data_IF_443049653649
#
_entry.id   IF_443049653649
#
_cell.length_a   1.000
_cell.length_b   1.000
_cell.length_c   1.000
_cell.angle_alpha   90.00
_cell.angle_beta   90.00
_cell.angle_gamma   90.00
#
_symmetry.space_group_name_H-M   'P 1'
#
loop_
_entity.id
_entity.type
_entity.pdbx_description
1 polymer ?
#
# COMPACT_ATOMS: atom_id res chain seq x y z
N UNK A 1 -10.43 4.81 20.86
CA UNK A 1 -10.78 5.05 19.80
C UNK A 1 -10.31 6.39 19.49
N UNK A 2 -10.18 8.05 20.57
CA UNK A 2 -9.95 8.94 20.07
C UNK A 2 -7.70 9.12 19.98
N UNK A 3 -6.91 8.07 20.75
CA UNK A 3 -6.17 8.31 20.71
C UNK A 3 -5.27 7.40 18.99
N UNK A 4 -6.24 6.90 18.98
CA UNK A 4 -5.91 6.14 17.27
C UNK A 4 -6.25 7.11 16.11
N UNK A 5 -7.28 7.80 16.43
CA UNK A 5 -7.79 8.70 15.47
C UNK A 5 -6.43 10.13 15.63
N UNK A 6 -6.14 10.13 16.64
CA UNK A 6 -5.50 11.39 16.39
C UNK A 6 -4.01 11.27 15.94
N UNK A 7 -3.26 9.64 16.42
CA UNK A 7 -2.38 9.18 15.90
C UNK A 7 -1.94 9.07 14.34
N UNK A 8 -3.60 8.57 13.71
CA UNK A 8 -3.17 8.80 12.28
C UNK A 8 -3.41 10.12 11.52
N UNK A 9 -4.18 10.76 12.10
CA UNK A 9 -3.96 12.00 11.39
C UNK A 9 -3.12 13.17 11.47
N UNK A 10 -2.23 13.08 12.63
CA UNK A 10 -0.65 13.62 13.43
C UNK A 10 -0.25 13.18 12.31
N UNK A 11 0.03 11.54 11.93
CA UNK A 11 1.68 11.00 11.49
C UNK A 11 0.87 11.01 9.27
N UNK A 12 -0.41 11.31 9.22
CA UNK A 12 -0.93 11.53 7.91
C UNK A 12 -0.74 12.72 7.55
N UNK A 13 -0.99 13.80 8.29
CA UNK A 13 -0.19 15.44 8.27
C UNK A 13 1.57 15.35 8.52
N UNK A 14 2.39 14.71 9.36
CA UNK A 14 3.65 14.69 9.25
C UNK A 14 3.90 14.33 7.71
N UNK A 15 3.34 13.32 7.33
CA UNK A 15 4.25 12.65 5.82
C UNK A 15 3.50 13.39 4.72
N UNK A 16 2.32 14.08 4.84
CA UNK A 16 1.82 15.21 3.74
C UNK A 16 2.84 16.41 3.58
N UNK A 17 3.34 16.87 4.48
CA UNK A 17 4.28 17.89 5.00
C UNK A 17 5.69 17.74 4.92
N UNK A 18 5.93 16.72 4.54
CA UNK A 18 7.60 16.28 4.28
C UNK A 18 8.04 16.86 2.79
N UNK A 19 7.34 17.54 1.96
CA UNK A 19 7.76 18.52 1.13
C UNK A 19 7.89 20.23 1.80
N UNK A 20 7.39 20.32 2.74
CA UNK A 20 7.75 22.03 3.35
C UNK A 20 8.66 21.66 4.54
N UNK A 21 9.29 20.25 4.63
CA UNK A 21 10.22 20.28 5.67
C UNK A 21 11.30 20.99 6.24
N UNK A 22 11.45 21.64 5.45
CA UNK A 22 12.58 22.98 5.20
C UNK A 22 11.95 24.21 5.68
N UNK A 23 10.74 24.59 5.24
CA UNK A 23 10.04 25.70 5.87
C UNK A 23 9.32 25.42 7.64
N UNK A 24 8.85 24.25 7.45
CA UNK A 24 7.99 23.55 8.77
C UNK A 24 8.50 22.44 9.44
N UNK A 25 9.85 22.71 9.69
CA UNK A 25 10.12 21.27 10.39
C UNK A 25 10.21 21.29 11.42
N UNK A 26 9.65 21.80 12.64
CA UNK A 26 8.68 21.83 13.84
C UNK A 26 7.69 21.06 13.37
N UNK A 27 6.42 21.99 13.03
CA UNK A 27 5.44 21.34 12.71
C UNK A 27 5.58 19.67 11.96
N UNK A 28 6.20 19.19 11.41
CA UNK A 28 6.25 18.28 11.18
C UNK A 28 6.94 17.22 11.90
N UNK A 29 7.71 17.59 12.74
CA UNK A 29 8.48 16.83 14.08
C UNK A 29 7.30 16.69 14.93
N UNK A 30 6.64 17.85 15.32
CA UNK A 30 5.34 17.80 16.29
C UNK A 30 4.39 16.74 15.79
N UNK A 31 4.05 16.30 14.72
CA UNK A 31 2.90 15.48 14.12
C UNK A 31 3.35 14.12 14.18
N UNK A 32 4.89 13.66 13.59
CA UNK A 32 5.60 12.91 14.36
C UNK A 32 5.68 12.28 15.34
N UNK A 33 6.15 12.94 16.55
CA UNK A 33 6.25 13.10 18.13
C UNK A 33 4.61 12.85 18.32
N UNK A 34 3.58 13.41 18.16
CA UNK A 34 2.11 13.21 18.82
C UNK A 34 1.96 12.01 18.30
N UNK A 35 1.87 11.85 16.82
CA UNK A 35 1.40 10.33 16.43
C UNK A 35 1.88 9.07 17.17
N UNK A 36 3.24 8.85 17.10
CA UNK A 36 3.85 7.99 17.52
C UNK A 36 3.77 7.88 19.05
N UNK A 37 3.60 8.55 19.74
CA UNK A 37 3.54 8.94 21.23
C UNK A 37 2.02 8.42 21.38
N UNK A 38 1.18 8.94 20.81
CA UNK A 38 -0.45 8.49 20.39
C UNK A 38 -0.69 6.92 20.77
N UNK A 39 -0.02 6.63 19.30
CA UNK A 39 0.32 5.23 19.28
C UNK A 39 0.55 4.40 20.17
N UNK A 40 2.05 4.53 20.51
CA UNK A 40 2.40 4.06 21.81
C UNK A 40 1.49 3.85 23.21
N UNK A 41 1.13 4.74 23.83
CA UNK A 41 -0.14 5.11 24.81
C UNK A 41 -0.83 3.97 24.48
N UNK A 42 -1.91 4.53 22.87
CA UNK A 42 -2.43 3.21 22.42
C UNK A 42 -2.23 1.78 22.92
N UNK A 43 -1.14 1.45 22.50
CA UNK A 43 -0.60 -0.02 22.59
C UNK A 43 -0.26 -0.64 23.36
N UNK A 44 0.08 0.89 24.48
CA UNK A 44 0.44 0.11 26.06
C UNK A 44 -0.75 0.00 26.95
N UNK A 45 -1.83 1.00 27.00
CA UNK A 45 -3.18 0.69 27.81
C UNK A 45 -3.68 -0.47 27.20
N UNK A 46 -3.76 -1.03 26.24
CA UNK A 46 -4.37 -2.09 25.45
C UNK A 46 -3.80 -3.50 25.72
N UNK A 47 -2.21 -3.54 26.26
CA UNK A 47 -1.58 -4.29 26.67
C UNK A 47 -2.36 -4.87 28.18
N UNK A 48 -2.35 -3.00 29.46
CA UNK A 48 -3.03 -3.53 30.43
C UNK A 48 -4.30 -4.00 30.95
N UNK A 49 -5.24 -3.25 30.36
CA UNK A 49 -6.83 -3.64 29.92
C UNK A 49 -7.10 -5.27 30.18
N UNK A 50 -7.81 -5.45 31.46
CA UNK A 50 -8.56 -7.01 31.15
C UNK A 50 -9.69 -7.37 29.73
N UNK A 51 -10.01 -5.94 29.52
CA UNK A 51 -10.94 -6.29 28.46
C UNK A 51 -10.28 -5.39 27.14
N UNK A 52 -9.35 -5.62 26.26
CA UNK A 52 -8.74 -4.95 25.91
C UNK A 52 -9.99 -4.59 24.49
N UNK A 53 -9.97 -2.96 23.65
CA UNK A 53 -10.86 -2.79 22.62
C UNK A 53 -10.46 -3.84 20.79
N UNK A 54 -9.05 -4.05 21.38
CA UNK A 54 -8.03 -4.92 20.33
C UNK A 54 -7.36 -5.68 21.03
N UNK A 55 -7.61 -6.92 20.38
CA UNK A 55 -6.41 -7.83 21.18
C UNK A 55 -5.22 -8.04 20.47
N UNK A 56 -4.35 -7.32 20.68
CA UNK A 56 -3.32 -7.36 20.20
C UNK A 56 -2.18 -8.43 20.19
N UNK A 57 -2.43 -9.65 20.51
CA UNK A 57 -1.73 -10.58 20.70
C UNK A 57 -1.56 -11.55 19.61
N UNK A 58 -2.67 -11.12 18.41
CA UNK A 58 -2.85 -11.22 16.97
C UNK A 58 -1.33 -11.19 16.46
N UNK A 59 -0.52 -10.60 16.68
CA UNK A 59 0.76 -10.25 16.28
C UNK A 59 1.82 -11.09 16.61
N UNK A 60 1.30 -11.87 17.52
CA UNK A 60 2.63 -12.99 18.09
C UNK A 60 1.98 -14.30 16.78
N UNK A 61 0.75 -14.20 16.17
CA UNK A 61 0.96 -15.13 15.21
C UNK A 61 1.55 -14.52 13.44
N UNK A 62 2.72 -14.95 13.67
CA UNK A 62 3.90 -14.65 12.70
C UNK A 62 3.43 -14.65 10.84
N UNK A 63 2.83 -15.21 10.87
CA UNK A 63 2.30 -15.62 9.69
C UNK A 63 1.05 -14.37 9.15
N UNK A 64 0.05 -14.15 10.20
CA UNK A 64 -0.77 -13.13 10.07
C UNK A 64 0.07 -11.64 10.19
N UNK A 65 1.01 -11.73 10.89
CA UNK A 65 1.87 -10.47 11.16
C UNK A 65 2.33 -9.81 9.62
N UNK A 66 2.80 -10.65 9.08
CA UNK A 66 3.65 -10.98 8.02
C UNK A 66 2.41 -10.57 6.42
N UNK A 67 1.62 -11.16 6.56
CA UNK A 67 0.13 -10.87 5.65
C UNK A 67 -0.07 -9.44 5.61
N UNK A 68 -0.21 -8.96 6.86
CA UNK A 68 -0.55 -7.72 7.54
C UNK A 68 0.46 -6.50 6.64
N UNK A 69 1.84 -6.95 6.80
CA UNK A 69 2.67 -5.90 6.45
C UNK A 69 2.70 -6.14 4.83
N UNK A 70 2.54 -7.21 4.08
CA UNK A 70 2.28 -6.98 2.38
C UNK A 70 1.16 -6.67 2.09
N UNK A 71 0.19 -6.50 2.84
CA UNK A 71 -0.91 -5.24 2.62
C UNK A 71 -0.66 -4.53 2.57
N UNK A 72 0.08 -3.82 3.91
CA UNK A 72 0.60 -2.64 3.83
C UNK A 72 1.04 -1.43 3.02
N UNK A 73 2.73 -2.68 2.40
CA UNK A 73 3.25 -1.83 1.45
C UNK A 73 2.37 -1.98 0.02
N UNK A 74 1.67 -3.19 -0.43
CA UNK A 74 0.74 -3.03 -1.40
C UNK A 74 -0.25 -2.32 -1.67
N UNK A 75 -0.81 -1.48 -0.36
CA UNK A 75 -1.53 -0.18 -0.53
C UNK A 75 -0.57 0.59 -0.78
N UNK A 76 0.58 0.91 0.01
CA UNK A 76 0.88 2.08 -0.07
C UNK A 76 1.41 1.94 -1.84
N UNK A 77 1.95 1.12 -2.55
CA UNK A 77 2.05 0.82 -3.95
C UNK A 77 0.82 1.53 -5.02
N UNK A 78 -0.37 0.93 -4.09
CA UNK A 78 -1.55 0.67 -5.19
C UNK A 78 -1.85 2.64 -4.91
N UNK A 79 -2.04 3.05 -3.84
CA UNK A 79 -2.20 4.34 -3.92
C UNK A 79 -1.26 6.11 -4.33
N UNK A 80 -0.13 5.11 -4.33
CA UNK A 80 1.30 5.88 -4.93
C UNK A 80 0.97 5.78 -5.88
N UNK A 81 0.24 4.56 -7.02
CA UNK A 81 -0.07 4.56 -8.51
C UNK A 81 -1.14 5.71 -8.67
N UNK A 82 -2.14 6.00 -8.05
CA UNK A 82 -3.07 6.76 -7.78
C UNK A 82 -2.85 8.00 -8.00
N UNK A 83 -2.00 8.55 -7.78
CA UNK A 83 -1.72 9.83 -7.88
C UNK A 83 -0.54 9.93 -8.51
N UNK A 84 1.01 9.09 -8.87
CA UNK A 84 1.75 9.05 -10.04
C UNK A 84 1.22 9.10 -11.31
N UNK A 85 0.43 7.81 -11.58
CA UNK A 85 0.00 7.73 -12.92
C UNK A 85 -0.95 9.18 -13.71
N UNK A 86 -2.12 9.57 -12.87
CA UNK A 86 -2.90 10.65 -13.41
C UNK A 86 -1.54 11.83 -13.72
N UNK A 87 -0.72 12.44 -12.61
CA UNK A 87 0.24 13.44 -12.88
C UNK A 87 1.01 13.62 -13.58
N UNK A 88 1.66 12.08 -13.95
CA UNK A 88 2.98 12.03 -15.50
C UNK A 88 2.04 12.14 -16.13
N UNK A 89 0.81 11.60 -16.74
CA UNK A 89 -0.10 11.38 -17.75
C UNK A 89 -0.35 12.86 -17.99
N UNK A 90 -0.79 14.05 -17.24
CA UNK A 90 -1.12 15.22 -17.33
C UNK A 90 -0.08 15.84 -17.63
N UNK A 91 1.05 15.97 -17.26
CA UNK A 91 1.84 16.99 -16.60
C UNK A 91 2.88 16.58 -18.10
N UNK A 92 3.57 15.11 -17.92
CA UNK A 92 4.42 14.69 -18.75
C UNK A 92 4.12 14.51 -20.27
N UNK A 93 3.10 13.69 -20.17
CA UNK A 93 2.31 13.44 -21.83
C UNK A 93 1.48 13.99 -22.38
N UNK A 94 1.30 14.96 -21.48
CA UNK A 94 0.31 16.29 -22.31
C UNK A 94 -0.84 16.18 -22.54
N UNK A 95 -1.65 14.95 -21.97
CA UNK A 95 -2.44 14.42 -21.88
C UNK A 95 -4.30 15.28 -21.46
N UNK A 96 -5.43 15.01 -21.47
CA UNK A 96 -6.43 15.67 -21.00
C UNK A 96 -6.64 15.45 -19.60
N UNK A 97 -6.85 16.34 -18.72
CA UNK A 97 -7.43 15.43 -17.81
C UNK A 97 -8.33 14.34 -17.10
N UNK A 98 -9.09 14.59 -18.78
CA UNK A 98 -10.21 13.36 -18.59
C UNK A 98 -9.30 12.12 -18.65
N UNK A 99 -8.03 12.14 -19.83
CA UNK A 99 -7.19 10.94 -19.93
C UNK A 99 -6.63 10.61 -18.75
N UNK A 100 -5.90 11.65 -18.16
CA UNK A 100 -5.46 11.07 -16.27
C UNK A 100 -6.19 10.55 -15.27
N UNK A 101 -7.78 10.64 -15.59
CA UNK A 101 -8.30 9.86 -14.95
C UNK A 101 -8.60 8.32 -15.40
N UNK A 102 -8.97 8.38 -16.88
CA UNK A 102 -9.42 7.30 -17.31
C UNK A 102 -8.00 5.88 -17.12
N UNK A 103 -6.76 6.22 -16.93
CA UNK A 103 -5.58 5.79 -17.10
C UNK A 103 -5.97 4.33 -16.20
N UNK A 104 -6.83 5.34 -14.82
CA UNK A 104 -6.78 4.37 -13.68
C UNK A 104 -8.26 3.56 -14.03
N UNK A 105 -8.67 3.38 -14.95
CA UNK A 105 -10.29 2.92 -15.24
C UNK A 105 -9.99 1.16 -15.20
N UNK A 106 -8.63 0.58 -16.14
CA UNK A 106 -8.49 -0.62 -15.75
C UNK A 106 -8.05 -1.32 -14.55
N UNK A 107 -7.98 -0.77 -13.55
CA UNK A 107 -7.64 -0.76 -12.23
C UNK A 107 -9.19 -1.25 -11.33
N UNK A 108 -10.26 -0.15 -12.09
CA UNK A 108 -11.45 0.09 -11.63
C UNK A 108 -12.18 -1.36 -11.85
N UNK A 109 -12.16 -1.34 -13.39
CA UNK A 109 -13.09 -2.63 -13.92
C UNK A 109 -12.43 -4.23 -13.07
N UNK A 110 -10.64 -4.11 -13.24
CA UNK A 110 -10.74 -5.45 -12.17
C UNK A 110 -10.75 -5.49 -11.28
N UNK A 111 -10.64 -4.45 -9.93
CA UNK A 111 -11.43 -4.53 -8.65
C UNK A 111 -12.81 -5.11 -9.00
N UNK A 112 -13.96 -4.46 -9.46
CA UNK A 112 -14.94 -4.74 -9.43
C UNK A 112 -15.40 -6.51 -9.76
N UNK A 113 -14.70 -6.98 -11.32
CA UNK A 113 -14.53 -8.17 -11.35
C UNK A 113 -13.81 -9.10 -10.06
N UNK A 114 -13.06 -8.81 -9.60
CA UNK A 114 -12.17 -9.42 -8.77
C UNK A 114 -12.89 -10.00 -7.44
N UNK A 115 -13.63 -8.90 -7.24
CA UNK A 115 -14.40 -8.84 -5.63
C UNK A 115 -15.36 -9.89 -5.74
N UNK A 116 -15.83 -10.36 -6.45
CA UNK A 116 -17.19 -11.70 -6.40
C UNK A 116 -16.71 -13.00 -6.69
N UNK A 117 -14.99 -12.80 -7.76
CA UNK A 117 -14.46 -13.76 -8.21
C UNK A 117 -13.43 -14.37 -7.61
N UNK A 118 -12.69 -13.43 -6.37
CA UNK A 118 -12.06 -13.68 -5.22
C UNK A 118 -12.02 -15.39 -4.42
N UNK A 119 -13.53 -15.40 -4.04
CA UNK A 119 -13.87 -16.27 -3.39
C UNK A 119 -13.52 -17.77 -4.11
N UNK A 120 -14.20 -17.87 -5.14
CA UNK A 120 -14.40 -19.01 -6.08
C UNK A 120 -12.55 -19.42 -6.68
N UNK A 121 -12.10 -18.20 -6.47
CA UNK A 121 -9.87 -18.60 -6.71
C UNK A 121 -9.52 -19.04 -5.60
N UNK A 122 -9.66 -18.62 -4.22
CA UNK A 122 -9.89 -19.39 -2.84
C UNK A 122 -10.01 -21.04 -2.97
N UNK A 123 -11.39 -20.91 -2.98
CA UNK A 123 -11.72 -22.58 -3.26
C UNK A 123 -10.80 -23.50 -4.13
N UNK A 124 -11.14 -23.00 -5.10
CA UNK A 124 -10.16 -24.04 -6.30
C UNK A 124 -8.72 -23.99 -6.40
N UNK A 125 -8.25 -22.83 -6.16
CA UNK A 125 -6.95 -23.09 -6.09
C UNK A 125 -6.01 -23.02 -4.93
N UNK A 126 -6.61 -22.57 -3.73
CA UNK A 126 -5.67 -22.44 -2.74
C UNK A 126 -5.65 -20.79 -2.77
N UNK A 127 -5.27 -20.47 -1.21
CA UNK A 127 -4.34 -18.97 -1.37
C UNK A 127 -3.58 -18.81 -1.71
N UNK A 128 -2.29 -19.96 -1.59
CA UNK A 128 -1.16 -19.61 -1.94
C UNK A 128 -0.73 -19.55 -3.57
N UNK A 129 -1.45 -19.48 -4.43
CA UNK A 129 -0.98 -20.25 -5.89
C UNK A 129 -1.20 -18.32 -6.42
N UNK A 130 -2.39 -18.08 -6.29
CA UNK A 130 -3.54 -16.49 -6.52
C UNK A 130 -2.54 -15.76 -6.03
N UNK A 131 -2.01 -15.87 -4.81
CA UNK A 131 -0.87 -14.69 -4.22
C UNK A 131 0.38 -14.30 -4.90
N UNK A 132 1.16 -15.77 -5.25
CA UNK A 132 1.78 -15.54 -5.87
C UNK A 132 1.84 -14.74 -7.40
N UNK A 133 0.79 -15.37 -8.13
CA UNK A 133 0.75 -15.07 -9.40
C UNK A 133 0.56 -13.47 -9.37
N UNK A 134 -0.47 -13.09 -8.41
CA UNK A 134 -0.37 -11.93 -8.54
C UNK A 134 0.38 -10.80 -8.02
N UNK A 135 1.47 -11.21 -7.29
CA UNK A 135 2.77 -11.07 -6.71
C UNK A 135 3.73 -10.68 -8.20
N UNK A 136 3.43 -11.88 -8.65
CA UNK A 136 4.64 -11.75 -9.88
C UNK A 136 4.17 -10.99 -10.92
N UNK A 137 2.63 -10.80 -11.27
CA UNK A 137 2.12 -10.20 -12.36
C UNK A 137 2.61 -8.28 -11.96
N UNK A 138 2.36 -8.12 -10.71
CA UNK A 138 2.84 -6.61 -9.93
C UNK A 138 4.13 -5.94 -10.12
N UNK A 139 4.74 -6.81 -9.72
CA UNK A 139 6.03 -6.88 -9.62
C UNK A 139 6.66 -6.90 -10.99
N UNK A 140 6.40 -7.82 -12.21
CA UNK A 140 6.58 -7.30 -14.53
C UNK A 140 6.17 -6.16 -14.10
N UNK A 141 4.69 -5.54 -13.67
CA UNK A 141 4.44 -4.36 -14.10
C UNK A 141 5.08 -3.32 -13.86
N UNK A 142 5.03 -3.33 -12.45
CA UNK A 142 6.27 -2.02 -11.70
C UNK A 142 7.80 -2.38 -12.54
N UNK A 143 8.37 -3.37 -12.72
CA UNK A 143 9.19 -3.45 -13.39
C UNK A 143 9.66 -2.71 -14.92
N UNK A 144 8.45 -3.09 -15.61
CA UNK A 144 8.02 -2.46 -16.92
C UNK A 144 8.06 -1.30 -17.18
N UNK A 145 7.07 -0.82 -15.81
CA UNK A 145 7.38 0.74 -15.54
C UNK A 145 8.96 1.67 -15.69
N UNK A 146 9.31 0.79 -14.85
CA UNK A 146 11.21 1.53 -14.75
C UNK A 146 11.80 1.25 -16.28
N UNK A 147 11.81 -0.07 -16.12
CA UNK A 147 12.35 -0.37 -17.98
C UNK A 147 11.92 0.17 -18.96
N UNK A 148 11.00 1.34 -19.14
CA UNK A 148 10.43 1.18 -20.41
C UNK A 148 9.76 3.06 -19.61
N UNK A 149 10.81 3.40 -18.97
CA UNK A 149 10.47 4.52 -18.63
C UNK A 149 10.54 5.77 -19.32
N UNK A 150 11.39 6.01 -20.38
CA UNK A 150 11.77 7.00 -21.08
C UNK A 150 10.72 7.09 -22.27
N UNK A 151 10.39 6.16 -22.51
CA UNK A 151 9.44 5.60 -23.84
C UNK A 151 7.94 4.99 -23.10
N UNK A 152 7.90 5.76 -21.81
CA UNK A 152 6.44 5.61 -21.59
C UNK A 152 5.07 6.59 -22.35
N UNK A 153 4.53 5.77 -23.06
CA UNK A 153 3.46 6.45 -23.84
C UNK A 153 2.04 6.19 -23.06
N UNK A 154 1.20 7.24 -23.09
CA UNK A 154 -0.71 7.05 -22.61
C UNK A 154 -0.95 5.35 -22.32
N UNK A 155 -0.87 4.86 -23.92
CA UNK A 155 -1.38 2.94 -24.02
C UNK A 155 -0.60 2.28 -23.09
N UNK A 156 0.96 2.18 -22.84
CA UNK A 156 1.60 1.41 -22.13
C UNK A 156 1.39 2.02 -21.12
N UNK A 157 1.43 3.08 -20.40
CA UNK A 157 1.03 3.33 -18.83
C UNK A 157 -0.63 2.70 -18.83
N UNK A 158 -1.65 2.45 -19.50
CA UNK A 158 -2.69 1.87 -19.66
C UNK A 158 -2.79 0.23 -18.81
N UNK A 159 -1.40 0.00 -20.31
CA UNK A 159 -1.28 -1.67 -20.29
C UNK A 159 -0.52 -1.84 -18.73
N UNK A 160 0.27 -1.64 -18.39
CA UNK A 160 1.01 -2.12 -17.74
C UNK A 160 0.72 -1.95 -16.28
N UNK A 161 -0.60 -0.88 -15.92
CA UNK A 161 -1.05 -0.46 -15.04
C UNK A 161 -2.51 -1.48 -14.65
N UNK A 162 -3.00 -2.08 -15.83
CA UNK A 162 -4.06 -3.03 -15.88
C UNK A 162 -3.42 -4.36 -15.56
N UNK A 163 -1.95 -4.68 -16.33
CA UNK A 163 -0.97 -5.77 -15.26
C UNK A 163 -0.91 -5.94 -13.64
N UNK A 164 -0.98 -5.13 -13.34
CA UNK A 164 -0.72 -4.32 -11.99
C UNK A 164 -1.63 -4.71 -11.45
N UNK A 165 -3.07 -4.43 -11.86
CA UNK A 165 -4.16 -4.41 -10.86
C UNK A 165 -4.55 -5.49 -10.92
N UNK A 166 -4.64 -6.39 -12.33
CA UNK A 166 -4.76 -7.90 -12.16
C UNK A 166 -3.87 -8.41 -11.12
N UNK A 167 -2.88 -8.42 -10.68
CA UNK A 167 -1.87 -8.80 -9.66
C UNK A 167 -2.61 -8.48 -7.92
N UNK A 168 -3.02 -6.65 -8.21
CA UNK A 168 -3.82 -6.66 -6.89
C UNK A 168 -5.05 -7.21 -6.41
N UNK A 169 -6.04 -7.40 -7.78
CA UNK A 169 -6.89 -8.31 -7.34
C UNK A 169 -6.66 -9.57 -6.78
N UNK A 170 -5.95 -10.57 -7.33
CA UNK A 170 -5.09 -11.69 -7.03
C UNK A 170 -5.27 -11.42 -5.75
N UNK A 171 -4.02 -10.58 -4.85
CA UNK A 171 -3.52 -10.76 -3.66
C UNK A 171 -4.17 -10.43 -2.91
N UNK A 172 -5.49 -8.84 -2.78
CA UNK A 172 -5.51 -8.33 -1.69
C UNK A 172 -6.45 -9.62 -0.98
N UNK A 173 -7.43 -9.71 -1.93
CA UNK A 173 -8.92 -10.49 -1.35
C UNK A 173 -8.15 -11.79 -0.70
N UNK A 174 -7.64 -12.42 -1.62
CA UNK A 174 -6.90 -14.21 -1.08
C UNK A 174 -5.76 -13.29 0.35
N UNK A 175 -5.12 -12.60 0.11
CA UNK A 175 -3.74 -12.34 1.24
C UNK A 175 -5.09 -12.22 2.97
N UNK A 176 -6.03 -11.08 2.40
CA UNK A 176 -6.56 -11.00 3.65
C UNK A 176 -8.02 -12.33 4.57
N UNK A 177 -7.73 -12.81 3.67
CA UNK A 177 -8.72 -14.36 3.95
C UNK A 177 -7.68 -15.25 4.69
N UNK A 178 -6.70 -15.50 4.16
CA UNK A 178 -4.86 -16.57 4.41
C UNK A 178 -4.78 -15.90 5.58
N UNK A 179 -4.50 -14.65 6.07
CA UNK A 179 -4.25 -13.88 6.92
C UNK A 179 -5.11 -14.12 8.21
N UNK A 180 -6.64 -13.95 8.15
CA UNK A 180 -7.31 -14.55 8.96
C UNK A 180 -7.65 -15.85 9.42
N UNK A 181 -6.85 -17.01 8.54
CA UNK A 181 -7.39 -18.54 8.99
C UNK A 181 -5.47 -18.60 9.61
N UNK A 182 -4.75 -18.17 9.91
CA UNK A 182 -3.61 -17.84 10.78
C UNK A 182 -4.28 -17.58 12.18
N UNK A 183 -5.61 -17.02 12.48
CA UNK A 183 -5.75 -16.12 14.16
C UNK A 183 -7.09 -17.71 14.63
N UNK A 184 -7.12 -17.79 15.49
CA UNK A 184 -8.27 -18.24 16.48
C UNK A 184 -9.29 -17.47 15.73
N UNK A 185 -10.71 -18.25 16.08
CA UNK A 185 -11.96 -17.61 15.44
C UNK A 185 -12.28 -16.23 16.48
N UNK A 186 -12.12 -16.42 17.92
CA UNK A 186 -12.00 -15.74 18.66
C UNK A 186 -11.10 -14.65 18.43
N UNK A 187 -10.29 -14.27 17.74
CA UNK A 187 -9.53 -12.81 17.18
C UNK A 187 -9.70 -12.99 16.29
N UNK A 188 -10.48 -13.30 14.99
CA UNK A 188 -10.21 -13.18 13.80
C UNK A 188 -10.95 -11.24 13.36
N UNK A 189 -12.28 -10.97 14.15
CA UNK A 189 -12.74 -9.90 14.41
C UNK A 189 -11.88 -8.68 14.27
N UNK A 190 -10.60 -8.99 15.34
CA UNK A 190 -9.87 -8.19 15.70
C UNK A 190 -8.32 -7.72 14.79
N UNK A 191 -8.45 -8.74 14.14
CA UNK A 191 -7.51 -9.47 13.21
C UNK A 191 -7.67 -8.10 12.16
N UNK A 192 -9.18 -8.85 11.96
CA UNK A 192 -9.51 -7.87 10.23
C UNK A 192 -9.64 -6.03 10.73
N UNK A 193 -9.92 -5.89 12.17
CA UNK A 193 -10.22 -4.53 12.13
C UNK A 193 -8.88 -3.76 12.21
N UNK A 194 -7.52 -4.62 12.81
CA UNK A 194 -6.39 -3.93 12.76
C UNK A 194 -6.25 -4.24 11.07
N UNK A 195 -6.11 -5.10 10.24
CA UNK A 195 -5.26 -4.98 9.02
C UNK A 195 -5.84 -4.12 8.26
N UNK A 196 -7.57 -4.02 8.28
CA UNK A 196 -8.21 -2.64 7.80
C UNK A 196 -7.85 -1.12 7.97
N UNK A 197 -7.65 -1.02 9.30
CA UNK A 197 -7.32 -0.03 9.32
C UNK A 197 -5.68 0.12 9.51
N UNK A 198 -4.56 -0.54 9.34
CA UNK A 198 -3.36 -0.08 8.42
C UNK A 198 -3.07 -0.11 7.37
N UNK A 199 -4.19 -1.11 6.41
CA UNK A 199 -4.34 -1.01 5.14
C UNK A 199 -4.59 0.44 4.75
N UNK A 200 -5.29 1.02 6.04
CA UNK A 200 -6.08 2.58 5.09
C UNK A 200 -4.97 3.42 5.78
N UNK A 201 -4.28 3.50 6.62
CA UNK A 201 -3.05 4.30 7.45
C UNK A 201 -1.78 4.32 5.95
N UNK A 202 -1.73 3.27 5.29
CA UNK A 202 -0.58 2.88 4.63
C UNK A 202 -0.65 3.47 3.52
N UNK A 203 -1.99 3.58 3.36
CA UNK A 203 -2.52 3.96 1.63
C UNK A 203 -2.57 5.28 1.72
N UNK A 204 -3.17 6.51 2.81
CA UNK A 204 -2.34 7.65 2.85
C UNK A 204 -1.00 7.81 3.25
N UNK A 205 0.02 7.87 3.88
CA UNK A 205 1.69 7.44 3.76
C UNK A 205 2.39 7.03 2.34
N UNK A 206 1.49 6.25 1.72
CA UNK A 206 1.99 5.70 0.12
C UNK A 206 1.74 7.13 -0.75
N UNK A 207 0.73 7.20 -0.75
CA UNK A 207 0.15 8.65 -1.13
C UNK A 207 1.17 9.98 -0.75
N UNK A 208 1.18 10.20 0.59
CA UNK A 208 2.10 11.28 1.13
C UNK A 208 3.89 11.08 0.54
N UNK A 209 4.13 10.41 0.99
CA UNK A 209 5.38 9.99 0.28
C UNK A 209 5.50 10.51 -1.27
N UNK A 210 4.86 9.79 -2.11
CA UNK A 210 4.93 9.76 -3.51
C UNK A 210 4.57 11.70 -3.58
N UNK A 211 3.77 12.14 -2.98
CA UNK A 211 3.77 13.27 -3.41
C UNK A 211 4.96 14.49 -2.76
N UNK A 212 5.60 13.50 -1.96
CA UNK A 212 6.26 14.91 -1.33
C UNK A 212 7.78 14.79 -2.21
N UNK A 213 7.60 13.07 -2.97
CA UNK A 213 9.03 13.05 -3.85
C UNK A 213 8.65 14.08 -4.90
N UNK A 214 7.78 13.90 -5.26
CA UNK A 214 6.97 14.65 -7.15
C UNK A 214 7.62 16.67 -6.22
N UNK A 215 7.44 16.58 -5.65
CA UNK A 215 7.30 18.00 -4.88
C UNK A 215 8.40 18.77 -4.06
N UNK A 216 9.77 17.54 -4.14
CA UNK A 216 10.73 17.86 -3.80
C UNK A 216 11.26 17.70 -5.42
N UNK A 217 11.63 16.98 -5.90
CA UNK A 217 12.39 17.06 -7.34
C UNK A 217 12.01 18.36 -8.41
N UNK A 218 10.35 18.60 -8.04
CA UNK A 218 10.23 19.89 -8.92
C UNK A 218 10.37 21.38 -8.59
N UNK A 219 10.66 21.25 -6.98
CA UNK A 219 11.62 22.84 -6.54
C UNK A 219 12.93 22.77 -7.45
N UNK A 220 12.88 24.12 -7.52
CA UNK A 220 13.83 24.72 -8.65
C UNK A 220 14.36 24.50 -10.26
N UNK A 221 13.69 23.53 -10.34
CA UNK A 221 13.47 23.34 -11.66
C UNK A 221 12.08 23.31 -12.69
N UNK A 222 11.57 23.11 -13.79
CA UNK A 222 10.37 23.39 -14.72
C UNK A 222 9.11 22.03 -14.35
N UNK A 223 8.08 22.43 -14.42
CA UNK A 223 7.17 21.69 -13.91
C UNK A 223 7.25 20.47 -14.85
N UNK A 224 7.61 20.42 -16.10
CA UNK A 224 7.77 19.01 -16.88
C UNK A 224 9.22 18.33 -16.43
N UNK A 225 9.91 18.56 -16.28
CA UNK A 225 11.27 18.00 -15.83
C UNK A 225 11.40 17.70 -14.43
N UNK A 226 10.83 18.65 -13.73
CA UNK A 226 10.66 17.80 -12.34
C UNK A 226 9.70 16.80 -12.12
N UNK A 227 8.50 17.16 -12.54
CA UNK A 227 7.94 15.83 -12.34
C UNK A 227 7.92 14.74 -13.30
N UNK A 228 8.81 14.46 -14.41
CA UNK A 228 9.14 13.72 -15.21
C UNK A 228 10.11 13.03 -14.21
N UNK A 229 11.94 13.33 -13.96
CA UNK A 229 12.19 12.86 -12.50
C UNK A 229 11.90 12.22 -11.34
N UNK A 230 11.11 12.82 -10.87
CA UNK A 230 10.29 12.66 -9.70
C UNK A 230 9.64 11.30 -9.84
N UNK A 231 8.79 11.34 -11.32
CA UNK A 231 8.41 9.82 -11.66
C UNK A 231 9.32 8.65 -11.65
N UNK A 232 10.30 9.03 -11.63
CA UNK A 232 11.32 7.50 -11.70
C UNK A 232 11.40 7.33 -10.29
N UNK A 233 12.03 8.52 -9.14
CA UNK A 233 12.22 8.11 -7.95
C UNK A 233 10.90 7.76 -7.16
N UNK A 234 9.82 8.34 -7.37
CA UNK A 234 8.47 7.19 -7.07
C UNK A 234 8.74 5.83 -7.41
N UNK A 235 8.59 5.88 -9.14
CA UNK A 235 8.72 4.23 -9.58
C UNK A 235 9.76 3.27 -8.62
N UNK A 236 10.96 3.64 -8.28
CA UNK A 236 11.97 3.28 -7.49
C UNK A 236 11.40 2.96 -6.07
N UNK A 237 10.62 3.73 -5.38
CA UNK A 237 10.19 3.75 -4.50
C UNK A 237 8.32 2.71 -4.47
N UNK A 238 8.16 2.59 -5.44
CA UNK A 238 7.08 1.75 -5.88
C UNK A 238 7.43 0.48 -5.80
N UNK A 239 8.64 0.18 -6.87
CA UNK A 239 9.29 -1.39 -6.86
C UNK A 239 9.84 -1.70 -5.39
N UNK A 240 10.54 -0.53 -4.92
CA UNK A 240 10.84 -1.10 -3.19
C UNK A 240 9.87 -1.92 -2.52
N UNK A 241 8.67 -1.15 -2.47
CA UNK A 241 7.82 -1.60 -1.95
C UNK A 241 6.91 -3.25 -2.50
N UNK A 242 7.10 -3.11 -3.46
CA UNK A 242 7.42 -4.39 -4.32
C UNK A 242 8.01 -5.36 -3.41
N UNK A 243 9.02 -5.63 -3.63
CA UNK A 243 10.16 -6.23 -3.17
C UNK A 243 9.45 -6.53 -1.46
N UNK A 244 9.45 -5.48 -0.56
CA UNK A 244 8.47 -6.13 0.77
C UNK A 244 7.88 -6.89 0.62
N UNK A 245 6.91 -6.59 -0.62
CA UNK A 245 5.64 -7.30 -0.36
C UNK A 245 5.86 -9.06 -0.40
N UNK A 246 7.00 -9.49 -2.17
CA UNK A 246 7.45 -10.57 -1.98
C UNK A 246 8.38 -11.27 -1.02
N UNK A 247 8.70 -10.41 -0.28
CA UNK A 247 9.82 -11.11 0.90
C UNK A 247 8.23 -11.33 2.51
N UNK A 248 7.62 -10.05 2.50
CA UNK A 248 6.54 -10.57 3.73
C UNK A 248 5.54 -11.57 3.30
N UNK A 249 5.38 -11.97 2.05
CA UNK A 249 4.32 -13.10 1.34
C UNK A 249 5.43 -14.33 1.57
N UNK A 250 6.76 -14.32 1.86
CA UNK A 250 7.36 -15.59 1.50
C UNK A 250 7.49 -15.87 2.78
N UNK A 251 7.96 -15.32 3.85
CA UNK A 251 8.56 -15.15 5.21
C UNK A 251 6.63 -16.15 5.76
N UNK A 252 5.28 -15.11 5.57
CA UNK A 252 4.06 -15.48 5.63
C UNK A 252 4.14 -16.86 5.74
N UNK A 253 4.44 -17.35 4.22
CA UNK A 253 4.12 -18.61 3.87
C UNK A 253 4.87 -19.92 4.75
N UNK A 254 6.23 -19.04 4.54
CA UNK A 254 6.81 -20.11 5.45
C UNK A 254 6.87 -20.44 7.25
N UNK A 255 6.29 -19.33 7.89
CA UNK A 255 5.83 -19.16 9.61
C UNK A 255 4.67 -20.65 9.55
N UNK A 256 3.92 -20.27 8.39
CA UNK A 256 2.27 -20.86 8.41
C UNK A 256 2.66 -22.67 8.09
N UNK A 257 3.60 -23.28 7.89
CA UNK A 257 4.32 -24.49 7.67
C UNK A 257 4.41 -25.29 8.86
N UNK A 258 4.71 -24.25 10.64
CA UNK A 258 4.88 -25.00 11.56
C UNK A 258 3.86 -25.49 12.05
N UNK A 259 2.20 -24.93 11.51
CA UNK A 259 1.43 -24.92 12.98
C UNK A 259 -0.16 -25.69 11.86
N UNK A 260 0.15 -26.41 11.02
CA UNK A 260 -0.43 -27.30 10.24
C UNK A 260 -0.22 -28.68 10.73
N UNK A 261 -0.67 -28.96 11.78
CA UNK A 261 -1.35 -30.43 12.44
C UNK A 261 -1.47 -29.83 14.33
#
# INVERSE_FOLDING_TARGET
FIAVAFAFVALIMGFSNLNQVVDHLVFVLCCFIIGISSLYYFTKRQLHIKNPLIHLDIFNHKSFTFHTLAIMFLQMTTLGYGLLLPTFVQIVLKQSATDAGVVLLPGAIVGAVFAPVGGLILDRFGAKKPIILGVCCSFIATFCFLFFFENLTYQLCMMLYFIYSLGIGLIVGNTMICAMSYLPINLQADGNAVLQTLMQLSGGIGTSITAAILAFVQQGINLYDGTNRGALFVLIFLMFNINIVILSQYFAFKGGKKNEF
#
